data_IF_344641012640
#
_entry.id   IF_344641012640
#
_cell.length_a   1.000
_cell.length_b   1.000
_cell.length_c   1.000
_cell.angle_alpha   90.00
_cell.angle_beta   90.00
_cell.angle_gamma   90.00
#
_symmetry.space_group_name_H-M   'P 1'
#
loop_
_entity.id
_entity.type
_entity.pdbx_description
1 polymer ?
#
# COMPACT_ATOMS: atom_id res chain seq x y z
N UNK A 1 7.41 -31.97 14.03
CA UNK A 1 7.44 -33.21 14.05
C UNK A 1 7.55 -33.19 12.21
N UNK A 2 8.35 -33.16 11.07
CA UNK A 2 8.40 -33.76 10.00
C UNK A 2 9.27 -34.76 9.96
N UNK A 3 9.02 -35.32 9.04
CA UNK A 3 10.06 -36.67 8.97
C UNK A 3 10.65 -36.57 7.42
N UNK A 4 12.33 -36.96 7.76
CA UNK A 4 12.96 -36.62 7.03
C UNK A 4 13.70 -37.98 6.90
N UNK A 5 13.00 -38.72 5.39
CA UNK A 5 13.62 -40.27 4.66
C UNK A 5 14.47 -39.58 4.28
N UNK A 6 15.67 -40.05 4.20
CA UNK A 6 16.91 -39.97 3.61
C UNK A 6 17.18 -40.96 2.52
N UNK A 7 18.03 -40.34 1.89
CA UNK A 7 18.33 -40.86 0.29
C UNK A 7 18.64 -39.19 -0.64
N UNK A 8 19.54 -39.28 -1.63
CA UNK A 8 20.52 -40.15 -1.94
C UNK A 8 21.83 -39.03 -2.10
N UNK A 9 22.94 -39.10 -1.68
CA UNK A 9 24.71 -38.01 -2.07
C UNK A 9 24.44 -37.65 -3.47
N UNK A 10 25.04 -36.31 -3.85
CA UNK A 10 25.31 -35.65 -4.64
C UNK A 10 24.05 -34.49 -5.48
N UNK A 11 24.08 -33.76 -5.02
CA UNK A 11 24.02 -32.49 -5.80
C UNK A 11 22.90 -32.15 -5.81
N UNK A 12 21.44 -32.10 -4.95
CA UNK A 12 20.91 -31.82 -4.82
C UNK A 12 21.00 -30.33 -3.80
N UNK A 13 20.71 -29.40 -4.44
CA UNK A 13 20.69 -27.82 -3.78
C UNK A 13 19.31 -27.82 -4.60
N UNK A 14 18.15 -28.68 -4.01
CA UNK A 14 16.99 -27.73 -3.72
C UNK A 14 16.90 -26.78 -2.91
N UNK A 15 16.96 -25.46 -3.77
CA UNK A 15 16.70 -24.35 -3.23
C UNK A 15 15.37 -24.38 -2.81
N UNK A 16 14.70 -24.72 -1.85
CA UNK A 16 12.92 -24.50 -1.31
C UNK A 16 12.98 -23.17 -1.10
N UNK A 17 12.93 -22.17 -1.97
CA UNK A 17 12.84 -20.67 -2.11
C UNK A 17 10.99 -20.34 -1.41
N UNK A 18 11.05 -20.45 -0.18
CA UNK A 18 10.09 -20.15 0.80
C UNK A 18 9.88 -18.72 0.52
N UNK A 19 9.86 -18.07 -0.62
CA UNK A 19 8.79 -17.08 -1.00
C UNK A 19 7.69 -17.09 -0.42
N UNK A 20 7.46 -16.52 1.19
CA UNK A 20 6.93 -15.90 1.68
C UNK A 20 7.05 -14.15 1.91
N UNK A 21 6.82 -13.79 0.56
CA UNK A 21 6.04 -12.40 0.16
C UNK A 21 5.44 -12.07 1.16
N UNK A 22 6.02 -11.38 2.40
CA UNK A 22 5.51 -10.76 3.03
C UNK A 22 4.30 -9.80 2.87
N UNK A 23 2.81 -10.51 2.82
CA UNK A 23 1.97 -9.58 2.56
C UNK A 23 1.63 -8.24 3.29
N UNK A 24 2.72 -7.37 2.77
CA UNK A 24 2.52 -6.08 3.30
C UNK A 24 1.37 -5.87 2.28
N UNK A 25 0.46 -5.64 2.98
CA UNK A 25 -1.17 -5.27 2.29
C UNK A 25 -0.56 -3.60 1.41
N UNK A 26 -0.44 -3.94 0.36
CA UNK A 26 0.11 -2.69 -0.35
C UNK A 26 -1.15 -1.69 -0.33
N UNK A 27 -0.99 -0.86 0.76
CA UNK A 27 -2.22 0.39 0.01
C UNK A 27 -2.46 0.96 -1.29
N UNK A 28 -3.38 1.03 -1.70
CA UNK A 28 -3.75 1.34 -3.29
C UNK A 28 -3.22 2.91 -3.33
N UNK A 29 -2.43 3.31 -3.66
CA UNK A 29 -2.21 5.20 -4.25
C UNK A 29 -2.77 5.39 -5.48
N UNK A 30 -3.34 6.08 -5.61
CA UNK A 30 -3.58 6.51 -6.88
C UNK A 30 -2.83 7.48 -7.88
N UNK A 31 -2.63 8.59 -6.28
CA UNK A 31 -1.66 9.83 -7.22
C UNK A 31 -0.92 10.19 -6.10
N UNK A 32 0.23 10.62 -6.27
CA UNK A 32 1.44 11.14 -4.91
C UNK A 32 2.02 12.53 -6.13
N UNK A 33 1.82 13.74 -4.80
CA UNK A 33 2.18 14.97 -4.67
C UNK A 33 2.65 15.50 -4.01
N UNK A 34 3.36 16.12 -4.45
CA UNK A 34 4.08 16.62 -3.16
C UNK A 34 3.51 16.80 -2.25
N UNK A 35 2.59 17.75 -1.80
CA UNK A 35 1.59 18.40 -0.90
C UNK A 35 0.60 17.35 -0.46
N UNK A 36 0.28 16.10 -1.25
CA UNK A 36 -0.29 15.05 -0.65
C UNK A 36 -0.21 13.61 -1.68
N UNK A 37 -1.04 12.46 -1.08
CA UNK A 37 -1.23 11.24 -2.04
C UNK A 37 -2.68 10.96 -2.29
N UNK A 38 -3.06 10.86 -3.21
CA UNK A 38 -4.59 10.25 -3.11
C UNK A 38 -4.53 9.01 -3.09
N UNK A 39 -5.68 8.12 -2.30
CA UNK A 39 -5.55 7.16 -2.18
C UNK A 39 -6.90 5.98 -3.35
N UNK A 40 -7.97 6.73 -3.14
CA UNK A 40 -8.79 6.38 -4.05
C UNK A 40 -10.50 7.21 -3.42
N UNK A 41 -11.17 7.28 -4.70
CA UNK A 41 -12.37 7.87 -4.67
C UNK A 41 -13.66 7.18 -4.57
N UNK A 42 -13.32 6.38 -4.33
CA UNK A 42 -14.30 4.66 -3.76
C UNK A 42 -14.65 4.83 -2.26
N UNK A 43 -15.88 5.39 -1.76
CA UNK A 43 -16.11 5.98 -0.52
C UNK A 43 -16.75 4.41 0.13
N UNK A 44 -16.74 3.64 -0.65
CA UNK A 44 -16.60 1.64 0.09
C UNK A 44 -15.03 1.39 0.46
N UNK A 45 -14.28 2.25 0.29
CA UNK A 45 -12.81 1.80 0.73
C UNK A 45 -12.39 1.20 2.02
N UNK A 46 -11.84 0.51 2.47
CA UNK A 46 -11.48 0.44 3.89
C UNK A 46 -10.24 1.42 3.97
N UNK A 47 -11.11 2.66 4.79
CA UNK A 47 -10.20 3.31 5.12
C UNK A 47 -9.16 3.26 6.66
N UNK A 48 -9.31 1.85 7.06
CA UNK A 48 -8.50 1.89 8.08
C UNK A 48 -7.32 1.77 7.97
N UNK A 49 -6.99 0.97 7.05
CA UNK A 49 -5.55 1.11 6.00
C UNK A 49 -4.65 2.39 5.92
N UNK A 50 -5.72 3.15 4.64
CA UNK A 50 -5.29 4.46 4.47
C UNK A 50 -4.83 5.07 5.47
N UNK A 51 -5.38 5.48 6.85
CA UNK A 51 -5.33 6.26 7.80
C UNK A 51 -4.11 6.03 8.62
N UNK A 52 -3.64 4.60 8.87
CA UNK A 52 -2.45 3.95 9.39
C UNK A 52 -1.38 4.02 8.18
N UNK A 53 -1.67 3.87 6.87
CA UNK A 53 -0.28 4.55 6.14
C UNK A 53 -0.19 5.83 5.80
N UNK A 54 -1.13 6.93 6.13
CA UNK A 54 -1.21 8.45 5.83
C UNK A 54 -0.53 8.85 7.26
N UNK A 55 -0.68 8.25 8.63
CA UNK A 55 -0.12 8.52 9.81
C UNK A 55 1.49 8.03 9.56
N UNK A 56 1.61 6.87 9.06
CA UNK A 56 3.22 6.31 9.17
C UNK A 56 3.89 7.09 8.40
N UNK A 57 3.12 7.56 7.02
CA UNK A 57 3.90 9.09 6.47
C UNK A 57 3.95 10.11 7.06
N UNK A 58 3.73 10.52 7.81
CA UNK A 58 3.70 11.75 8.89
C UNK A 58 2.33 12.98 8.14
N UNK A 59 1.10 12.52 7.72
CA UNK A 59 0.25 13.16 7.15
C UNK A 59 -1.14 12.84 7.82
N UNK A 60 -1.79 14.37 7.71
CA UNK A 60 -3.02 14.52 7.90
C UNK A 60 -3.66 13.98 6.90
N UNK A 61 -4.74 12.82 7.16
CA UNK A 61 -5.50 11.90 6.99
C UNK A 61 -7.11 12.82 6.13
N UNK A 62 -7.49 13.32 4.92
CA UNK A 62 -8.64 13.97 4.28
C UNK A 62 -9.29 13.18 3.85
N UNK A 63 -10.39 12.62 4.40
CA UNK A 63 -11.80 11.88 3.72
C UNK A 63 -12.47 12.67 2.03
N UNK A 64 -11.87 14.30 2.39
CA UNK A 64 -12.60 14.57 1.09
C UNK A 64 -11.96 15.63 0.53
N UNK A 65 -10.33 15.12 0.26
CA UNK A 65 -9.76 15.90 -0.28
C UNK A 65 -9.31 16.10 -1.81
N UNK A 66 -8.74 16.83 -2.66
CA UNK A 66 -8.41 16.76 -3.83
C UNK A 66 -7.77 15.68 -4.74
N UNK A 67 -8.15 15.24 -5.83
CA UNK A 67 -7.80 14.10 -6.68
C UNK A 67 -6.49 14.79 -7.75
N UNK A 68 -6.46 16.18 -7.26
CA UNK A 68 -5.22 16.92 -8.31
C UNK A 68 -4.28 17.49 -7.64
N UNK A 69 -3.26 17.73 -8.25
CA UNK A 69 -1.91 18.76 -7.81
C UNK A 69 -2.87 20.00 -7.12
N UNK A 70 -2.50 20.94 -6.65
CA UNK A 70 -2.72 22.45 -6.38
C UNK A 70 -2.47 22.94 -7.75
N UNK A 71 -3.07 24.62 -7.89
CA UNK A 71 -3.03 24.79 -8.99
C UNK A 71 -3.62 24.40 -10.48
N UNK A 72 -3.72 23.20 -10.06
CA UNK A 72 -4.77 23.00 -11.40
C UNK A 72 -6.19 22.60 -11.68
N UNK A 73 -6.66 22.75 -12.86
CA UNK A 73 -8.06 22.96 -13.18
C UNK A 73 -8.40 21.29 -12.78
N UNK A 74 -9.15 20.70 -11.52
CA UNK A 74 -9.68 19.48 -11.34
C UNK A 74 -11.66 19.26 -11.07
N UNK A 75 -11.63 18.48 -11.37
CA UNK A 75 -12.64 17.48 -10.97
C UNK A 75 -12.95 17.84 -9.44
N UNK A 76 -14.21 18.58 -9.63
CA UNK A 76 -14.86 18.81 -7.60
C UNK A 76 -15.13 17.34 -6.71
N UNK A 77 -14.00 16.25 -7.24
CA UNK A 77 -15.16 15.25 -6.45
C UNK A 77 -14.17 15.01 -5.30
N UNK A 78 -14.91 14.45 -4.18
CA UNK A 78 -14.11 13.98 -3.21
C UNK A 78 -12.93 12.64 -2.99
N UNK A 79 -12.19 12.72 -2.75
CA UNK A 79 -11.14 11.06 -2.32
C UNK A 79 -10.54 11.59 -1.19
N UNK A 80 -10.45 9.95 -1.13
CA UNK A 80 -9.32 9.72 0.53
C UNK A 80 -7.96 10.26 0.04
N UNK A 81 -7.64 11.11 1.00
CA UNK A 81 -5.62 11.61 0.65
C UNK A 81 -5.25 11.50 1.58
N UNK A 82 -3.84 11.88 1.75
CA UNK A 82 -2.99 11.77 2.73
C UNK A 82 -2.02 13.61 2.60
N UNK A 83 -2.53 14.24 3.24
CA UNK A 83 -2.25 15.60 2.87
C UNK A 83 -0.78 16.19 4.29
N UNK A 84 0.48 16.47 3.38
CA UNK A 84 1.11 16.88 3.74
C UNK A 84 1.43 18.45 4.21
N UNK A 85 1.65 19.04 5.20
CA UNK A 85 2.09 20.65 5.66
C UNK A 85 3.12 20.91 4.75
#
# INVERSE_FOLDING_TARGET
MIIVLGGTMAGAFWYIQNDKDTNKQKVPVQATYKTHIVYTTDAKADVTLLKIDCSTRGGAFNTCGSTCERDKICAAVCAYTCEFE
#
